data_IF_982473803207
#
_entry.id   IF_982473803207
#
_cell.length_a   1.000
_cell.length_b   1.000
_cell.length_c   1.000
_cell.angle_alpha   90.00
_cell.angle_beta   90.00
_cell.angle_gamma   90.00
#
_symmetry.space_group_name_H-M   'P 1'
#
loop_
_entity.id
_entity.type
_entity.pdbx_description
1 polymer ?
#
# COMPACT_ATOMS: atom_id res chain seq x y z
N UNK A 1 15.31 30.97 -85.89
CA UNK A 1 14.03 31.74 -86.24
C UNK A 1 12.99 30.77 -85.10
N UNK A 2 11.94 31.66 -84.90
CA UNK A 2 10.80 31.31 -84.15
C UNK A 2 10.59 31.49 -82.61
N UNK A 3 10.32 32.70 -82.01
CA UNK A 3 9.65 32.83 -81.19
C UNK A 3 8.01 31.94 -81.27
N UNK A 4 7.85 31.30 -79.75
CA UNK A 4 6.47 31.94 -79.56
C UNK A 4 5.83 31.90 -77.62
N UNK A 5 5.26 33.20 -77.54
CA UNK A 5 4.70 33.27 -76.25
C UNK A 5 3.79 32.93 -75.96
N UNK A 6 3.33 31.74 -74.97
CA UNK A 6 2.30 31.92 -74.30
C UNK A 6 1.94 32.51 -73.02
N UNK A 7 1.03 33.05 -72.38
CA UNK A 7 0.75 33.86 -71.04
C UNK A 7 0.00 32.64 -70.67
N UNK A 8 -0.07 32.65 -69.20
CA UNK A 8 -1.35 32.16 -68.92
C UNK A 8 -1.37 32.55 -66.86
N UNK A 9 -1.91 33.79 -66.63
CA UNK A 9 -2.66 33.86 -65.37
C UNK A 9 -1.71 33.25 -63.84
N UNK A 10 -1.10 34.17 -63.08
CA UNK A 10 -0.91 34.47 -61.73
C UNK A 10 -2.55 34.70 -60.92
N UNK A 11 -2.88 33.67 -60.45
CA UNK A 11 -4.28 34.49 -59.71
C UNK A 11 -3.43 34.26 -58.03
N UNK A 12 -3.22 35.24 -57.54
CA UNK A 12 -2.51 35.71 -56.29
C UNK A 12 -3.66 35.28 -54.89
N UNK A 13 -3.59 33.83 -54.10
CA UNK A 13 -4.62 33.50 -52.91
C UNK A 13 -3.38 34.53 -51.90
N UNK A 14 -4.05 35.52 -51.48
CA UNK A 14 -4.20 36.06 -50.38
C UNK A 14 -4.49 35.07 -48.82
N UNK A 15 -3.73 34.69 -48.67
CA UNK A 15 -4.06 33.50 -47.15
C UNK A 15 -3.59 34.79 -45.82
N UNK A 16 -5.14 35.15 -45.68
CA UNK A 16 -5.01 35.96 -44.30
C UNK A 16 -4.60 34.66 -43.18
N UNK A 17 -3.93 34.87 -42.50
CA UNK A 17 -3.76 34.47 -41.08
C UNK A 17 -4.47 35.13 -40.04
N UNK A 18 -5.26 34.10 -39.92
CA UNK A 18 -6.19 34.75 -38.35
C UNK A 18 -5.64 34.19 -37.60
N UNK A 19 -5.19 35.24 -36.78
CA UNK A 19 -4.82 34.04 -35.20
C UNK A 19 -6.01 34.33 -34.64
N UNK A 20 -6.40 33.12 -34.61
CA UNK A 20 -6.75 32.68 -33.46
C UNK A 20 -6.60 31.99 -31.70
N UNK A 21 -6.19 33.37 -31.24
CA UNK A 21 -5.90 33.13 -29.59
C UNK A 21 -7.40 32.26 -29.04
N UNK A 22 -7.07 31.07 -28.83
CA UNK A 22 -7.66 30.04 -28.37
C UNK A 22 -7.32 30.72 -26.82
N UNK A 23 -7.98 31.11 -26.15
CA UNK A 23 -7.48 31.26 -24.45
C UNK A 23 -7.95 29.78 -23.99
N UNK A 24 -6.23 29.32 -23.58
CA UNK A 24 -7.26 28.02 -22.72
C UNK A 24 -7.42 28.34 -21.45
N UNK A 25 -8.81 28.55 -21.48
CA UNK A 25 -9.54 28.47 -20.18
C UNK A 25 -9.15 27.03 -19.18
N UNK A 26 -8.10 27.68 -18.24
CA UNK A 26 -7.75 26.64 -17.30
C UNK A 26 -9.07 26.15 -16.53
N UNK A 27 -9.56 25.45 -16.66
CA UNK A 27 -10.31 25.16 -15.40
C UNK A 27 -9.82 24.98 -14.64
N UNK A 28 -9.75 25.82 -13.64
CA UNK A 28 -9.66 25.62 -12.26
C UNK A 28 -10.34 24.70 -11.56
N UNK A 29 -9.83 23.79 -10.86
CA UNK A 29 -10.11 22.68 -9.98
C UNK A 29 -10.93 23.32 -8.60
N UNK A 30 -11.85 23.74 -8.69
CA UNK A 30 -12.78 24.82 -7.49
C UNK A 30 -12.76 23.80 -6.26
N UNK A 31 -11.75 24.17 -5.63
CA UNK A 31 -11.52 23.97 -4.24
C UNK A 31 -12.51 23.72 -3.31
N UNK A 32 -13.02 22.72 -3.28
CA UNK A 32 -14.63 22.25 -2.60
C UNK A 32 -13.53 22.57 -1.02
N UNK A 33 -13.38 23.17 -0.47
CA UNK A 33 -12.60 23.12 0.65
C UNK A 33 -13.79 23.15 2.30
N UNK A 34 -14.99 22.31 2.01
CA UNK A 34 -16.19 21.70 2.70
C UNK A 34 -15.45 20.79 3.47
N UNK A 35 -15.73 20.67 5.02
CA UNK A 35 -15.09 19.67 5.85
C UNK A 35 -16.33 18.43 4.72
N UNK A 36 -15.90 17.61 4.33
CA UNK A 36 -16.72 16.16 4.52
C UNK A 36 -17.42 15.86 5.26
N UNK A 37 -19.32 15.89 5.44
CA UNK A 37 -19.59 15.54 6.51
C UNK A 37 -18.81 14.08 7.08
N UNK A 38 -19.66 14.53 8.78
CA UNK A 38 -18.72 13.25 9.24
C UNK A 38 -19.27 12.02 8.87
N UNK A 39 -18.38 10.85 9.07
CA UNK A 39 -18.38 9.70 8.11
C UNK A 39 -19.42 8.70 9.19
N UNK A 40 -20.34 8.00 8.17
CA UNK A 40 -21.32 6.96 8.77
C UNK A 40 -21.26 5.79 8.86
N UNK A 41 -19.77 5.55 9.66
CA UNK A 41 -19.48 4.45 9.52
C UNK A 41 -18.61 4.90 11.28
N UNK A 42 -19.90 3.37 12.11
CA UNK A 42 -18.96 3.60 13.52
C UNK A 42 -18.19 2.54 13.99
N UNK A 43 -16.93 3.00 14.10
CA UNK A 43 -15.98 2.15 14.88
C UNK A 43 -16.26 1.54 16.57
N UNK A 44 -16.52 0.34 16.05
CA UNK A 44 -17.14 -0.34 17.55
C UNK A 44 -16.07 -1.78 17.92
N UNK A 45 -16.23 -1.85 19.21
CA UNK A 45 -15.58 -3.24 19.77
C UNK A 45 -16.80 -4.30 20.13
N UNK A 46 -16.59 -5.49 19.24
CA UNK A 46 -16.73 -6.98 19.13
C UNK A 46 -16.42 -7.97 19.82
N UNK A 47 -17.00 -8.59 20.62
CA UNK A 47 -16.36 -9.55 21.40
C UNK A 47 -16.44 -10.90 20.85
N UNK A 48 -15.29 -11.20 20.70
CA UNK A 48 -15.20 -13.08 20.07
C UNK A 48 -15.02 -14.04 21.43
N UNK A 49 -15.85 -15.21 20.95
CA UNK A 49 -15.31 -16.67 22.10
C UNK A 49 -14.57 -17.40 21.97
N UNK A 50 -13.93 -17.42 19.80
CA UNK A 50 -13.20 -18.61 20.10
C UNK A 50 -12.24 -18.07 18.61
N UNK A 51 -11.46 -18.76 18.24
CA UNK A 51 -10.69 -18.03 17.05
C UNK A 51 -11.39 -18.40 15.54
N UNK A 52 -12.49 -19.07 15.51
CA UNK A 52 -13.20 -19.63 14.18
C UNK A 52 -13.89 -18.49 14.53
N UNK A 53 -14.50 -18.06 15.48
CA UNK A 53 -15.55 -16.78 15.42
C UNK A 53 -14.57 -15.16 15.00
N UNK A 54 -13.48 -15.15 15.30
CA UNK A 54 -12.50 -14.29 15.17
C UNK A 54 -12.05 -14.25 13.56
N UNK A 55 -12.43 -15.51 12.82
CA UNK A 55 -11.49 -15.74 11.84
C UNK A 55 -13.14 -14.69 10.95
N UNK A 56 -14.05 -15.53 11.38
CA UNK A 56 -15.21 -15.15 10.54
C UNK A 56 -15.18 -13.37 10.82
N UNK A 57 -15.02 -12.75 11.67
CA UNK A 57 -15.24 -11.54 11.76
C UNK A 57 -14.14 -10.77 10.82
N UNK A 58 -13.15 -11.16 11.17
CA UNK A 58 -12.04 -10.61 10.14
C UNK A 58 -11.94 -10.63 8.41
N UNK A 59 -13.26 -11.61 7.82
CA UNK A 59 -13.61 -11.46 6.91
C UNK A 59 -14.98 -10.99 6.21
N UNK A 60 -15.62 -11.08 7.10
CA UNK A 60 -17.16 -10.20 6.73
C UNK A 60 -16.96 -8.72 7.28
N UNK A 61 -16.27 -7.80 8.42
CA UNK A 61 -16.15 -6.78 7.93
C UNK A 61 -14.73 -6.18 8.45
N UNK A 62 -14.68 -4.46 8.50
CA UNK A 62 -13.75 -4.62 8.39
C UNK A 62 -12.39 -3.96 9.72
N UNK A 63 -12.03 -5.49 10.28
CA UNK A 63 -10.92 -5.39 11.51
C UNK A 63 -10.21 -4.75 11.46
N UNK A 64 -9.67 -4.05 12.56
CA UNK A 64 -8.68 -2.91 12.45
C UNK A 64 -7.95 -3.26 13.48
N UNK A 65 -7.92 -4.30 14.87
CA UNK A 65 -7.29 -4.20 16.00
C UNK A 65 -7.55 -5.39 16.42
N UNK A 66 -7.22 -6.28 16.79
CA UNK A 66 -7.99 -7.56 18.05
C UNK A 66 -6.91 -7.46 19.32
N UNK A 67 -7.50 -7.73 20.34
CA UNK A 67 -7.56 -7.65 21.93
C UNK A 67 -7.45 -9.10 22.56
N UNK A 68 -6.60 -9.98 22.20
CA UNK A 68 -6.65 -11.58 22.78
C UNK A 68 -7.22 -11.76 24.39
N UNK A 69 -6.39 -10.34 25.01
CA UNK A 69 -6.49 -10.59 26.63
C UNK A 69 -8.08 -10.51 26.70
N UNK A 70 -8.63 -9.09 26.14
CA UNK A 70 -10.23 -8.98 26.39
C UNK A 70 -10.96 -9.71 25.51
N UNK A 71 -10.51 -10.30 24.82
CA UNK A 71 -11.27 -11.32 23.95
C UNK A 71 -12.20 -10.74 22.85
N UNK A 72 -11.63 -9.20 22.47
CA UNK A 72 -12.31 -8.37 21.09
C UNK A 72 -11.94 -8.06 20.58
N UNK A 73 -12.40 -7.71 19.19
CA UNK A 73 -12.03 -6.95 18.05
C UNK A 73 -12.50 -5.22 17.68
N UNK A 74 -11.51 -4.43 17.25
CA UNK A 74 -11.86 -3.47 17.02
C UNK A 74 -12.23 -2.86 15.77
N UNK A 75 -13.41 -2.71 15.24
CA UNK A 75 -14.38 -3.04 13.86
C UNK A 75 -14.68 -1.46 13.08
N UNK A 76 -14.30 -1.36 12.24
CA UNK A 76 -14.78 -0.31 11.19
C UNK A 76 -16.32 -0.63 10.35
N UNK A 77 -17.62 -0.69 10.95
CA UNK A 77 -19.06 -1.26 10.63
C UNK A 77 -19.93 -0.28 10.34
N UNK A 78 -20.11 -0.58 8.74
CA UNK A 78 -20.99 0.42 7.99
C UNK A 78 -22.42 0.36 8.51
N UNK A 79 -23.40 1.54 8.12
CA UNK A 79 -24.70 0.89 8.89
C UNK A 79 -25.70 0.25 8.20
N UNK A 80 -25.11 -0.12 7.28
CA UNK A 80 -25.93 -1.82 6.39
C UNK A 80 -25.25 -2.74 6.58
N UNK A 81 -24.33 -2.96 8.06
CA UNK A 81 -24.08 -4.28 8.79
C UNK A 81 -24.09 -4.22 9.69
N UNK A 82 -24.36 -3.14 10.68
CA UNK A 82 -24.96 -3.14 11.98
C UNK A 82 -26.51 -4.19 12.02
N UNK A 83 -27.54 -3.97 11.38
CA UNK A 83 -28.62 -5.05 11.55
C UNK A 83 -27.86 -6.70 11.37
N UNK A 84 -27.11 -6.67 10.42
CA UNK A 84 -27.05 -8.27 9.99
C UNK A 84 -26.29 -8.66 11.14
N UNK A 85 -24.86 -8.16 11.76
CA UNK A 85 -24.21 -8.32 12.87
C UNK A 85 -25.13 -8.74 14.36
N UNK A 86 -25.89 -8.06 14.18
CA UNK A 86 -26.99 -7.50 15.39
C UNK A 86 -27.92 -9.11 15.55
N UNK A 87 -28.28 -9.48 13.98
CA UNK A 87 -29.53 -10.14 14.01
C UNK A 87 -28.31 -12.02 14.25
N UNK A 88 -27.36 -11.66 13.92
CA UNK A 88 -26.47 -13.17 14.50
C UNK A 88 -25.64 -12.88 15.78
N UNK A 89 -26.44 -11.61 16.71
CA UNK A 89 -26.23 -11.94 17.74
C UNK A 89 -24.93 -11.39 19.14
N UNK A 90 -24.27 -10.60 17.84
CA UNK A 90 -22.95 -9.86 18.32
C UNK A 90 -23.25 -8.72 19.14
N UNK A 91 -22.93 -8.00 19.93
CA UNK A 91 -22.70 -7.43 20.94
C UNK A 91 -22.02 -5.77 20.76
N UNK A 92 -22.22 -5.41 20.00
CA UNK A 92 -21.41 -3.99 19.14
C UNK A 92 -21.18 -2.63 20.92
N UNK A 93 -20.44 -2.30 21.13
CA UNK A 93 -20.25 -1.12 21.83
C UNK A 93 -19.34 -0.21 21.20
N UNK A 94 -19.34 1.16 21.33
CA UNK A 94 -19.14 2.38 20.77
C UNK A 94 -17.16 2.05 21.11
N UNK A 95 -16.42 1.81 19.68
CA UNK A 95 -14.68 1.96 21.11
C UNK A 95 -14.33 3.19 21.37
N UNK A 96 -13.80 3.03 22.39
CA UNK A 96 -13.37 3.91 23.34
C UNK A 96 -12.68 5.31 22.56
N UNK A 97 -11.96 4.80 21.53
CA UNK A 97 -11.28 5.78 20.39
C UNK A 97 -12.69 6.17 19.98
N UNK A 98 -13.05 7.47 20.09
CA UNK A 98 -14.04 7.75 18.41
C UNK A 98 -13.28 7.85 17.40
N UNK A 99 -13.90 7.57 16.27
CA UNK A 99 -13.84 8.46 14.58
C UNK A 99 -14.14 9.94 14.73
N UNK A 100 -12.92 10.66 15.71
CA UNK A 100 -12.59 11.88 15.10
C UNK A 100 -12.05 11.92 14.37
N UNK A 101 -12.75 12.58 13.33
CA UNK A 101 -11.86 13.26 12.00
C UNK A 101 -11.39 14.78 12.89
N UNK A 102 -10.34 14.25 13.44
CA UNK A 102 -9.59 15.42 14.23
C UNK A 102 -9.08 16.36 13.03
N UNK A 103 -9.70 17.15 13.10
CA UNK A 103 -9.16 18.46 11.95
C UNK A 103 -7.55 18.85 13.00
N UNK A 104 -6.71 17.96 12.58
CA UNK A 104 -5.23 18.49 13.19
C UNK A 104 -5.30 19.69 12.42
N UNK A 105 -5.59 20.95 13.59
CA UNK A 105 -5.25 22.58 12.93
C UNK A 105 -4.42 22.30 11.39
N UNK A 106 -5.17 22.76 10.85
CA UNK A 106 -4.37 22.81 9.07
C UNK A 106 -3.15 24.18 9.90
N UNK A 107 -1.88 23.28 10.23
CA UNK A 107 -0.83 24.50 10.10
C UNK A 107 -1.04 25.30 9.10
N UNK A 108 -1.08 26.78 9.87
CA UNK A 108 -1.54 27.95 8.87
C UNK A 108 -0.34 27.89 7.94
N UNK A 109 -0.53 27.16 6.16
CA UNK A 109 0.45 27.58 5.34
C UNK A 109 -0.02 26.54 4.24
N UNK A 110 -0.52 27.02 3.20
CA UNK A 110 -1.13 26.74 1.88
C UNK A 110 -0.50 25.65 1.74
N UNK A 111 -1.51 24.97 0.68
CA UNK A 111 -1.15 24.04 -0.43
C UNK A 111 0.32 23.42 -1.12
N UNK A 112 1.06 22.96 0.52
CA UNK A 112 2.03 22.06 0.70
C UNK A 112 2.29 20.68 -0.16
N UNK A 113 0.61 20.24 -0.29
CA UNK A 113 1.11 18.96 -0.65
C UNK A 113 0.77 18.01 0.69
N UNK A 114 0.31 18.56 1.45
CA UNK A 114 0.18 17.61 2.80
C UNK A 114 -1.59 16.95 2.25
N UNK A 115 -1.93 16.00 3.10
CA UNK A 115 -3.18 15.44 3.01
C UNK A 115 -4.62 16.81 3.34
N UNK A 116 -5.36 17.01 2.98
CA UNK A 116 -6.68 16.93 3.59
C UNK A 116 -7.30 16.70 5.25
N UNK A 117 -6.91 17.54 5.90
CA UNK A 117 -7.11 16.94 7.66
C UNK A 117 -5.37 15.89 8.19
N UNK A 118 -4.86 15.62 7.52
CA UNK A 118 -3.43 15.15 8.13
C UNK A 118 -2.42 15.93 7.51
N UNK A 119 -2.06 17.40 8.22
CA UNK A 119 -1.12 17.93 8.05
C UNK A 119 0.41 17.16 7.76
N UNK A 120 0.52 15.60 8.76
CA UNK A 120 1.83 15.13 8.53
C UNK A 120 1.95 14.43 7.50
N UNK A 121 0.96 13.76 6.64
CA UNK A 121 1.27 13.36 6.06
C UNK A 121 0.63 13.90 4.28
N UNK A 122 2.16 13.22 3.25
CA UNK A 122 1.76 14.03 2.32
C UNK A 122 1.24 13.19 0.65
N UNK A 123 0.84 13.46 0.50
CA UNK A 123 -0.46 13.01 -1.04
C UNK A 123 0.76 12.23 -1.63
N UNK A 124 0.75 11.39 -2.60
CA UNK A 124 1.35 10.20 -3.17
C UNK A 124 2.24 11.61 -4.37
N UNK A 125 1.49 12.74 -5.17
CA UNK A 125 1.68 13.78 -6.02
C UNK A 125 3.54 14.28 -5.00
N UNK A 126 2.99 14.71 -4.10
CA UNK A 126 3.90 15.41 -2.92
C UNK A 126 5.35 14.50 -2.62
N UNK A 127 4.95 13.48 -2.11
CA UNK A 127 5.92 12.86 -1.72
C UNK A 127 7.04 11.88 -2.83
N UNK A 128 6.13 11.66 -4.73
CA UNK A 128 7.10 11.62 -5.39
C UNK A 128 7.76 12.73 -5.61
N UNK A 129 7.31 14.01 -5.88
CA UNK A 129 7.98 15.39 -6.11
C UNK A 129 8.84 15.60 -5.16
N UNK A 130 9.26 15.26 -3.91
CA UNK A 130 9.64 15.36 -2.71
C UNK A 130 11.52 14.30 -2.93
N UNK A 131 10.92 12.94 -3.03
CA UNK A 131 11.77 12.24 -3.39
C UNK A 131 12.60 12.23 -4.78
N UNK A 132 11.94 13.20 -6.03
CA UNK A 132 12.13 13.21 -6.93
C UNK A 132 13.54 14.57 -6.72
N UNK A 133 13.33 15.36 -6.12
CA UNK A 133 14.01 16.68 -5.75
C UNK A 133 15.13 15.44 -4.90
N UNK A 134 14.95 14.65 -3.92
CA UNK A 134 16.38 14.13 -3.36
C UNK A 134 17.21 13.43 -4.05
N UNK A 135 16.59 12.68 -5.02
CA UNK A 135 17.71 12.16 -6.28
C UNK A 135 17.94 13.32 -6.97
N UNK A 136 17.39 14.36 -7.30
CA UNK A 136 18.21 15.23 -8.28
C UNK A 136 19.35 15.85 -7.53
N UNK A 137 19.25 16.46 -6.26
CA UNK A 137 20.26 16.39 -5.51
C UNK A 137 21.54 15.75 -4.60
N UNK A 138 21.30 14.54 -4.99
CA UNK A 138 21.96 13.57 -3.89
C UNK A 138 21.87 12.15 -5.47
N UNK A 139 22.30 12.50 -7.03
CA UNK A 139 22.04 11.36 -7.94
C UNK A 139 23.11 10.22 -8.16
N UNK A 140 24.19 10.32 -7.31
CA UNK A 140 25.37 9.27 -6.79
C UNK A 140 24.70 8.10 -5.25
N UNK A 141 23.63 8.32 -4.93
CA UNK A 141 23.10 7.55 -3.75
C UNK A 141 21.40 7.28 -3.51
N UNK A 142 20.81 7.74 -4.54
CA UNK A 142 19.85 7.64 -5.06
C UNK A 142 19.37 7.46 -6.45
N UNK A 143 17.97 6.99 -6.43
CA UNK A 143 17.41 6.93 -8.03
C UNK A 143 15.95 5.90 -8.35
N UNK A 144 15.34 6.30 -9.06
CA UNK A 144 13.96 5.39 -9.21
C UNK A 144 13.92 4.74 -10.18
N UNK A 145 13.84 3.53 -9.99
CA UNK A 145 13.09 2.02 -10.48
C UNK A 145 11.77 1.96 -10.62
N UNK A 146 11.11 1.94 -11.94
CA UNK A 146 9.89 1.50 -12.30
C UNK A 146 9.98 0.57 -12.50
N UNK A 147 8.82 -0.06 -11.48
CA UNK A 147 9.27 -1.48 -11.45
C UNK A 147 7.32 -2.42 -12.40
N UNK A 148 6.80 -1.72 -12.32
CA UNK A 148 5.04 -1.53 -13.48
C UNK A 148 4.31 -0.68 -12.91
N UNK A 149 3.20 -0.83 -13.52
CA UNK A 149 2.14 0.25 -13.08
C UNK A 149 0.84 -0.13 -12.66
N UNK A 150 0.16 0.94 -11.89
CA UNK A 150 -1.25 0.34 -11.29
C UNK A 150 -2.30 -0.26 -12.10
N UNK A 151 -3.05 -0.72 -11.28
CA UNK A 151 -4.48 -1.15 -11.84
C UNK A 151 -5.32 0.04 -13.20
N UNK A 152 -5.49 1.13 -12.40
CA UNK A 152 -6.07 2.30 -13.35
C UNK A 152 -5.25 2.94 -15.00
N UNK A 153 -3.76 2.47 -14.26
CA UNK A 153 -2.85 3.04 -15.42
C UNK A 153 -3.03 1.69 -16.79
N UNK A 154 -2.52 0.33 -16.20
CA UNK A 154 -2.79 -0.60 -17.13
C UNK A 154 -4.38 -0.73 -17.67
N UNK A 155 -5.33 -0.51 -17.30
CA UNK A 155 -6.50 -0.52 -17.66
C UNK A 155 -6.82 0.45 -19.07
N UNK A 156 -7.52 -0.11 -20.25
CA UNK A 156 -7.14 0.74 -21.03
C UNK A 156 -8.81 1.62 -21.19
N UNK A 157 -9.02 2.69 -21.06
CA UNK A 157 -10.20 3.75 -21.07
C UNK A 157 -9.87 4.02 -19.56
N UNK A 158 -9.34 3.59 -18.38
CA UNK A 158 -9.35 3.98 -16.90
C UNK A 158 -9.03 5.03 -16.78
N UNK A 159 -8.97 5.37 -15.30
CA UNK A 159 -8.26 6.61 -14.74
C UNK A 159 -7.06 6.57 -15.42
N UNK A 160 -6.02 7.58 -15.16
CA UNK A 160 -4.70 7.88 -15.71
C UNK A 160 -3.66 7.16 -14.77
N UNK A 161 -4.01 6.82 -13.06
CA UNK A 161 -3.49 5.52 -12.81
C UNK A 161 -1.79 6.59 -12.16
N UNK A 162 -1.01 5.04 -11.98
CA UNK A 162 0.46 5.66 -11.39
C UNK A 162 1.23 4.29 -11.71
N UNK A 163 2.73 5.15 -12.15
CA UNK A 163 3.91 3.98 -12.04
C UNK A 163 3.78 2.98 -10.71
N UNK A 164 4.43 2.36 -10.75
CA UNK A 164 5.33 1.87 -9.10
C UNK A 164 6.44 2.22 -9.28
N UNK A 165 6.88 2.94 -8.67
CA UNK A 165 8.35 3.33 -8.10
C UNK A 165 9.00 2.68 -7.10
N UNK A 166 10.03 2.55 -7.23
CA UNK A 166 11.21 2.09 -6.45
C UNK A 166 12.27 2.45 -5.94
N UNK A 167 12.87 3.76 -4.43
CA UNK A 167 13.46 4.69 -4.56
C UNK A 167 14.37 4.01 -4.54
N UNK A 168 15.61 3.78 -4.71
CA UNK A 168 16.77 2.48 -4.52
C UNK A 168 17.86 3.44 -4.05
N UNK A 169 18.67 3.55 -2.93
CA UNK A 169 19.22 3.84 -2.45
C UNK A 169 20.77 2.99 -2.03
N UNK A 170 21.90 3.77 -2.42
CA UNK A 170 22.74 2.85 -2.71
C UNK A 170 24.19 4.41 -2.48
N UNK A 171 25.35 3.83 -2.09
CA UNK A 171 26.72 4.64 -2.93
C UNK A 171 26.96 3.87 -3.72
N UNK A 172 26.40 4.59 -5.09
CA UNK A 172 26.80 4.05 -6.13
C UNK A 172 28.02 3.96 -6.98
N UNK A 173 29.05 4.50 -6.37
CA UNK A 173 30.86 4.65 -6.82
C UNK A 173 31.30 3.46 -5.82
N UNK A 174 30.85 2.93 -5.13
CA UNK A 174 31.31 2.03 -4.32
C UNK A 174 31.13 0.71 -4.75
N UNK A 175 32.79 -0.59 -5.24
CA UNK A 175 32.48 -1.87 -6.15
C UNK A 175 31.75 -2.99 -4.81
N UNK A 176 32.22 -2.19 -3.81
CA UNK A 176 32.11 -3.45 -2.74
C UNK A 176 30.58 -4.67 -2.97
N UNK A 177 30.66 -5.66 -2.89
CA UNK A 177 29.32 -6.33 -3.14
C UNK A 177 28.57 -6.24 -1.85
N UNK A 178 26.85 -5.47 -2.05
CA UNK A 178 25.84 -4.89 -1.12
C UNK A 178 25.11 -5.90 -0.96
N UNK A 179 24.42 -5.56 0.23
CA UNK A 179 23.48 -6.80 0.82
C UNK A 179 22.24 -5.80 0.46
N UNK A 180 21.08 -6.57 0.20
CA UNK A 180 19.58 -5.75 -0.10
C UNK A 180 18.63 -5.79 1.24
N UNK A 181 18.00 -4.74 1.17
CA UNK A 181 16.91 -4.52 2.12
C UNK A 181 15.96 -4.13 1.08
N UNK A 182 14.65 -4.13 1.01
CA UNK A 182 13.42 -4.09 0.71
C UNK A 182 12.05 -3.80 1.29
N UNK A 183 11.69 -2.34 1.63
CA UNK A 183 10.93 -1.83 2.37
C UNK A 183 9.43 -0.84 1.54
N UNK A 184 8.72 -1.87 1.45
CA UNK A 184 7.50 -1.30 1.36
C UNK A 184 6.59 -1.02 1.99
N UNK A 185 5.22 -0.06 1.54
CA UNK A 185 4.19 0.90 1.88
C UNK A 185 3.57 0.88 1.66
N UNK A 186 1.93 1.42 2.21
CA UNK A 186 1.10 1.63 1.75
C UNK A 186 0.03 0.45 0.37
N UNK A 187 0.13 -0.50 1.09
CA UNK A 187 -0.57 -1.99 0.47
C UNK A 187 -1.43 -1.62 0.81
N UNK A 188 -2.24 -0.69 1.78
CA UNK A 188 -3.40 -1.06 2.09
C UNK A 188 -3.38 0.83 2.01
N UNK A 189 -4.22 1.63 1.63
CA UNK A 189 -4.33 3.04 1.24
C UNK A 189 -4.66 3.84 1.89
N UNK A 190 -5.62 3.35 3.21
CA UNK A 190 -5.93 4.47 4.28
C UNK A 190 -4.69 4.04 5.22
N UNK A 191 -4.12 3.36 5.47
CA UNK A 191 -2.92 3.18 6.31
C UNK A 191 -1.59 4.96 6.25
N UNK A 192 -2.75 5.80 6.19
CA UNK A 192 -1.66 6.95 5.69
C UNK A 192 -0.17 7.23 6.43
N UNK A 193 0.58 6.36 7.44
CA UNK A 193 1.36 6.89 8.15
C UNK A 193 2.77 6.19 7.43
N UNK A 194 2.07 4.94 6.87
CA UNK A 194 3.24 3.73 6.03
C UNK A 194 4.07 4.74 5.49
N UNK A 195 3.52 5.13 4.21
CA UNK A 195 3.95 5.88 3.34
C UNK A 195 5.47 7.26 3.63
N UNK A 196 4.54 8.08 4.14
CA UNK A 196 5.32 9.08 5.28
C UNK A 196 6.28 8.67 5.58
N UNK A 197 6.46 7.39 6.63
CA UNK A 197 7.56 6.70 7.45
C UNK A 197 8.53 6.22 6.43
N UNK A 198 7.96 5.53 5.36
CA UNK A 198 8.86 5.31 3.97
C UNK A 198 9.87 6.04 3.67
N UNK A 199 9.20 7.59 3.04
CA UNK A 199 10.08 8.40 2.84
C UNK A 199 10.75 9.51 3.33
N UNK A 200 10.04 9.50 5.04
CA UNK A 200 11.03 9.78 6.09
C UNK A 200 12.52 8.92 6.01
N UNK A 201 12.13 7.80 6.38
CA UNK A 201 13.60 6.63 6.15
C UNK A 201 14.64 7.02 5.02
N UNK A 202 14.03 7.35 3.68
CA UNK A 202 14.74 7.49 2.68
C UNK A 202 15.76 8.44 2.97
N UNK A 203 14.78 9.67 2.94
CA UNK A 203 15.52 11.17 3.81
C UNK A 203 16.27 10.66 4.35
N UNK A 204 16.06 10.62 5.71
CA UNK A 204 17.01 10.20 6.89
C UNK A 204 18.72 9.50 6.61
N UNK A 205 18.48 8.75 5.34
CA UNK A 205 19.55 7.57 4.86
C UNK A 205 20.66 9.18 4.05
N UNK A 206 19.73 9.67 3.32
CA UNK A 206 20.16 10.46 2.33
C UNK A 206 20.95 11.99 3.02
N UNK A 207 20.34 12.18 3.86
CA UNK A 207 20.30 13.48 4.48
C UNK A 207 21.99 13.37 5.46
N UNK A 208 21.93 12.16 5.99
CA UNK A 208 22.86 11.73 7.18
C UNK A 208 24.31 10.86 6.51
N UNK A 209 24.19 10.74 5.35
CA UNK A 209 25.40 10.13 4.51
C UNK A 209 25.93 11.01 4.60
N UNK A 210 27.65 10.47 5.22
CA UNK A 210 28.78 10.99 5.41
C UNK A 210 29.05 11.89 6.55
N UNK A 211 27.78 11.73 7.43
CA UNK A 211 27.39 12.66 8.79
C UNK A 211 27.54 11.53 9.59
N UNK A 212 26.31 10.73 9.91
CA UNK A 212 25.94 9.46 10.71
C UNK A 212 26.64 7.98 10.30
N UNK A 213 27.29 7.25 11.05
CA UNK A 213 28.08 6.04 10.48
C UNK A 213 27.12 5.25 10.34
N UNK A 214 26.29 5.16 10.84
CA UNK A 214 25.10 3.99 10.71
C UNK A 214 24.22 4.16 9.10
N UNK A 215 23.92 5.33 8.77
CA UNK A 215 23.16 5.75 7.39
C UNK A 215 24.58 5.44 6.42
N UNK A 216 26.12 6.46 6.66
CA UNK A 216 26.96 6.19 5.56
C UNK A 216 27.33 4.56 5.70
N UNK A 217 27.48 3.10 6.76
CA UNK A 217 27.70 2.36 6.37
C UNK A 217 26.08 1.31 5.51
N UNK A 218 24.73 1.91 6.02
CA UNK A 218 23.98 1.49 5.34
C UNK A 218 24.09 1.41 3.72
N UNK A 219 24.22 3.07 3.22
CA UNK A 219 24.27 3.12 1.56
C UNK A 219 25.83 2.60 1.10
N UNK A 220 26.53 2.38 2.01
CA UNK A 220 28.39 1.89 1.38
C UNK A 220 28.34 0.78 0.99
N UNK A 221 27.29 -0.76 2.23
CA UNK A 221 27.53 -1.58 1.74
C UNK A 221 26.26 -2.24 1.47
N UNK A 222 25.10 -1.81 1.69
CA UNK A 222 23.49 -2.40 1.30
C UNK A 222 23.23 -1.19 -0.19
N UNK A 223 22.08 -1.89 -0.95
CA UNK A 223 21.08 -1.19 -1.95
C UNK A 223 19.52 -0.97 -0.92
N UNK A 224 19.39 -0.15 -0.19
CA UNK A 224 17.96 -0.16 0.26
C UNK A 224 17.09 0.32 -0.86
N UNK A 225 16.13 -0.75 -1.01
CA UNK A 225 14.71 -0.46 -2.02
C UNK A 225 13.57 -0.11 -0.84
N UNK A 226 13.30 1.01 -1.49
CA UNK A 226 12.04 1.92 -0.74
C UNK A 226 11.07 1.75 -1.87
N UNK A 227 9.76 0.79 -1.82
CA UNK A 227 8.40 1.18 -2.30
C UNK A 227 7.70 1.95 -1.71
N UNK A 228 7.25 3.56 -1.41
CA UNK A 228 6.24 4.26 -0.83
C UNK A 228 4.64 3.96 -0.68
N UNK A 229 4.58 3.42 -2.17
CA UNK A 229 2.72 3.20 -2.34
C UNK A 229 3.20 1.56 -3.00
N UNK A 230 2.59 1.11 -2.56
CA UNK A 230 2.67 -0.35 -3.35
C UNK A 230 0.77 0.26 -3.80
N UNK A 231 0.11 0.60 -3.32
CA UNK A 231 -1.35 0.50 -3.72
C UNK A 231 -1.36 2.15 -3.97
N UNK A 232 -1.05 2.86 -5.14
CA UNK A 232 -1.16 4.26 -5.35
C UNK A 232 -2.73 4.56 -5.72
N UNK A 233 -3.57 4.09 -6.76
CA UNK A 233 -4.88 4.10 -7.39
C UNK A 233 -5.74 3.94 -5.71
N UNK A 234 -5.59 3.11 -4.84
CA UNK A 234 -6.36 3.11 -3.64
C UNK A 234 -5.78 4.08 -2.90
N UNK A 235 -4.57 4.47 -2.73
CA UNK A 235 -4.63 5.53 -1.51
C UNK A 235 -5.20 7.19 -2.25
N UNK A 236 -5.41 7.43 -3.54
CA UNK A 236 -5.37 8.61 -3.73
C UNK A 236 -7.35 8.08 -3.18
N UNK A 237 -8.00 7.37 -3.32
CA UNK A 237 -8.96 7.05 -2.78
C UNK A 237 -9.06 7.59 -0.77
N UNK A 238 -8.13 7.45 -0.63
CA UNK A 238 -8.04 7.20 1.16
C UNK A 238 -7.30 9.31 1.22
N UNK A 239 -6.78 9.87 0.56
CA UNK A 239 -6.41 10.82 0.34
C UNK A 239 -7.60 11.62 0.41
N UNK A 240 -8.74 11.25 -0.18
CA UNK A 240 -10.03 11.97 -0.19
C UNK A 240 -10.91 12.07 1.54
N UNK A 241 -10.19 11.10 2.31
CA UNK A 241 -10.67 10.95 3.60
C UNK A 241 -11.93 9.44 3.29
N UNK A 242 -11.83 8.90 2.48
CA UNK A 242 -11.85 7.63 2.13
C UNK A 242 -11.71 6.55 3.18
N UNK A 243 -12.43 5.53 3.69
CA UNK A 243 -11.47 4.09 4.65
C UNK A 243 -11.09 3.43 3.48
N UNK A 244 -10.63 3.88 3.03
CA UNK A 244 -10.34 2.52 0.91
C UNK A 244 -9.12 1.82 1.83
N UNK A 245 -8.82 0.21 1.57
CA UNK A 245 -8.22 -0.40 1.90
C UNK A 245 -7.73 -0.84 0.07
N UNK A 246 -8.25 -1.55 -0.25
CA UNK A 246 -7.62 -2.14 -1.17
C UNK A 246 -7.30 -1.51 -2.72
N UNK A 247 -7.05 -2.19 -3.70
CA UNK A 247 -6.56 -1.59 -5.26
C UNK A 247 -8.16 -1.04 -5.44
N UNK A 248 -7.90 -0.47 -7.11
CA UNK A 248 -9.14 0.30 -7.64
C UNK A 248 -9.86 -0.68 -8.66
N UNK A 249 -9.53 -2.11 -8.78
CA UNK A 249 -9.60 -3.12 -9.75
C UNK A 249 -11.36 -2.71 -10.05
N UNK A 250 -11.71 -3.08 -10.89
CA UNK A 250 -13.31 -2.43 -10.90
C UNK A 250 -13.64 -3.53 -12.63
N UNK A 251 -12.97 -4.19 -12.43
CA UNK A 251 -13.35 -6.17 -13.24
C UNK A 251 -13.77 -6.95 -12.64
N UNK A 252 -13.49 -7.03 -11.69
CA UNK A 252 -14.16 -7.97 -10.47
C UNK A 252 -15.60 -7.43 -10.26
N UNK A 253 -16.27 -8.32 -10.39
CA UNK A 253 -18.41 -8.26 -10.44
C UNK A 253 -18.64 -6.88 -9.34
N UNK A 254 -18.07 -6.51 -8.63
CA UNK A 254 -18.45 -5.43 -7.50
C UNK A 254 -18.35 -4.54 -7.88
N UNK A 255 -19.51 -2.94 -8.32
CA UNK A 255 -19.83 -2.77 -9.10
C UNK A 255 -19.34 -1.22 -7.60
N UNK A 256 -18.55 0.18 -8.21
CA UNK A 256 -18.41 1.07 -6.63
C UNK A 256 -19.68 1.34 -6.47
N UNK A 257 -19.63 2.14 -4.72
CA UNK A 257 -20.71 2.11 -3.71
C UNK A 257 -21.71 3.16 -4.77
N UNK A 258 -22.76 2.47 -4.64
CA UNK A 258 -24.17 3.29 -5.07
C UNK A 258 -24.10 4.59 -3.39
N UNK A 259 -24.78 5.41 -3.81
CA UNK A 259 -25.11 6.66 -2.90
C UNK A 259 -25.34 6.51 -1.75
N UNK A 260 -25.50 5.06 -1.10
CA UNK A 260 -25.63 4.73 0.55
C UNK A 260 -24.39 4.51 1.21
N UNK A 261 -24.00 3.50 1.07
CA UNK A 261 -22.30 3.60 1.62
C UNK A 261 -21.31 4.57 1.02
N UNK A 262 -21.09 5.87 0.67
CA UNK A 262 -20.11 6.51 0.31
C UNK A 262 -18.43 6.15 0.43
N UNK A 263 -18.50 6.56 1.74
CA UNK A 263 -17.40 6.17 2.56
C UNK A 263 -16.49 4.81 3.10
N UNK A 264 -17.34 4.00 2.08
CA UNK A 264 -17.07 2.29 2.28
C UNK A 264 -17.21 1.81 0.78
N UNK A 265 -15.88 1.87 0.27
CA UNK A 265 -15.50 1.52 -1.33
C UNK A 265 -15.63 -0.59 -1.09
N UNK A 266 -16.80 -0.78 -1.92
CA UNK A 266 -16.64 -2.07 -2.09
C UNK A 266 -16.07 -3.26 -3.06
N UNK A 267 -15.53 -2.06 -4.18
CA UNK A 267 -14.89 -2.64 -5.18
C UNK A 267 -12.97 -3.00 -4.82
N UNK A 268 -12.61 -3.69 -5.89
CA UNK A 268 -11.35 -3.83 -6.05
C UNK A 268 -10.46 -5.08 -4.83
N UNK A 269 -9.45 -5.64 -5.10
CA UNK A 269 -8.56 -6.14 -4.03
C UNK A 269 -7.85 -6.12 -3.11
N UNK A 270 -7.80 -7.04 -2.15
CA UNK A 270 -6.98 -6.79 -1.31
C UNK A 270 -5.85 -7.05 -1.59
N UNK A 271 -4.94 -6.12 -1.98
CA UNK A 271 -3.54 -6.75 -2.15
C UNK A 271 -2.62 -7.29 -1.48
N UNK A 272 -2.44 -7.90 -0.06
CA UNK A 272 -2.12 -8.28 1.27
C UNK A 272 -2.98 -9.48 1.07
N UNK A 273 -3.91 -9.79 0.09
CA UNK A 273 -4.61 -11.72 -0.01
C UNK A 273 -4.52 -11.83 -1.35
N UNK A 274 -3.70 -11.33 -2.16
CA UNK A 274 -3.42 -11.85 -3.52
C UNK A 274 -2.15 -12.11 -4.01
N UNK A 275 -1.02 -12.60 -2.82
CA UNK A 275 0.28 -12.75 -3.34
C UNK A 275 0.36 -14.19 -3.26
N UNK A 276 1.30 -14.56 -4.30
CA UNK A 276 1.31 -15.98 -5.39
C UNK A 276 1.13 -17.48 -4.30
N UNK A 277 1.66 -17.24 -3.46
CA UNK A 277 2.08 -18.04 -2.30
C UNK A 277 0.99 -18.84 -1.33
N UNK A 278 0.49 -19.64 -1.25
CA UNK A 278 -0.55 -20.04 -0.06
C UNK A 278 -2.16 -19.15 -0.32
N UNK A 279 -1.77 -18.87 -1.89
CA UNK A 279 -3.82 -18.10 -2.15
C UNK A 279 -4.80 -18.69 -2.18
N UNK A 280 -5.76 -18.53 -1.22
CA UNK A 280 -7.01 -19.38 -0.88
C UNK A 280 -6.36 -21.08 -0.37
N UNK A 281 -5.07 -20.98 0.74
CA UNK A 281 -4.46 -22.06 0.54
C UNK A 281 -5.00 -22.42 2.22
N UNK A 282 -5.24 -21.25 3.13
CA UNK A 282 -5.41 -21.31 4.30
C UNK A 282 -5.33 -22.19 5.39
N UNK A 283 -4.90 -22.67 6.27
CA UNK A 283 -5.40 -24.15 7.06
C UNK A 283 -6.44 -23.33 7.91
N UNK A 284 -6.72 -21.85 8.43
CA UNK A 284 -8.30 -21.70 9.44
C UNK A 284 -9.55 -21.31 8.02
N UNK A 285 -10.60 -21.46 8.80
CA UNK A 285 -12.06 -20.81 8.28
C UNK A 285 -11.92 -19.66 7.43
N UNK A 286 -12.13 -19.81 6.64
CA UNK A 286 -12.06 -18.13 5.51
C UNK A 286 -10.94 -17.03 5.96
N UNK A 287 -9.64 -17.11 5.39
CA UNK A 287 -9.39 -16.25 5.47
C UNK A 287 -8.80 -15.33 5.17
N UNK A 288 -9.60 -15.22 4.15
CA UNK A 288 -9.99 -13.92 3.23
C UNK A 288 -11.42 -14.22 2.07
N UNK A 289 -11.24 -13.09 1.46
CA UNK A 289 -12.81 -13.35 1.02
C UNK A 289 -13.02 -13.58 -0.40
N UNK A 290 -14.02 -14.64 -0.73
CA UNK A 290 -14.35 -14.78 -2.26
C UNK A 290 -15.32 -13.92 -3.11
N UNK A 291 -16.09 -12.86 -1.93
CA UNK A 291 -17.23 -11.53 -2.32
C UNK A 291 -16.19 -10.75 -3.47
N UNK A 292 -16.27 -10.56 -4.19
CA UNK A 292 -15.92 -9.38 -4.84
C UNK A 292 -16.50 -8.10 -4.18
N UNK A 293 -17.18 -7.69 -3.28
CA UNK A 293 -17.59 -6.94 -2.30
C UNK A 293 -17.16 -6.67 -1.34
N UNK A 294 -16.54 -7.82 -0.87
CA UNK A 294 -15.61 -7.96 0.47
C UNK A 294 -14.39 -7.27 0.77
N UNK A 295 -14.37 -6.81 2.30
CA UNK A 295 -13.28 -5.76 2.39
C UNK A 295 -11.71 -6.55 1.75
N UNK A 296 -11.96 -7.91 2.97
CA UNK A 296 -10.88 -8.95 2.51
C UNK A 296 -10.53 -9.80 1.06
N UNK A 297 -11.10 -9.26 -0.17
CA UNK A 297 -11.23 -10.04 -1.03
C UNK A 297 -10.19 -10.10 -1.64
N UNK A 298 -9.26 -11.47 -2.27
CA UNK A 298 -8.39 -12.09 -2.54
C UNK A 298 -7.67 -12.26 -3.61
N UNK A 299 -9.12 -11.67 -4.94
CA UNK A 299 -8.60 -11.82 -6.40
C UNK A 299 -9.39 -12.81 -7.50
N UNK A 300 -9.22 -12.88 -7.83
CA UNK A 300 -9.66 -14.00 -8.87
C UNK A 300 -8.64 -14.88 -9.25
N UNK A 301 -7.44 -14.91 -8.80
CA UNK A 301 -6.55 -15.64 -8.84
C UNK A 301 -5.53 -15.34 -7.91
N UNK A 302 -4.55 -15.93 -8.08
CA UNK A 302 -2.99 -15.82 -7.32
C UNK A 302 -2.83 -15.07 -7.85
N UNK A 303 -1.64 -14.17 -7.29
CA UNK A 303 -0.92 -12.47 -8.11
C UNK A 303 -1.64 -11.80 -9.43
N UNK A 304 -3.34 -12.33 -9.13
CA UNK A 304 -4.13 -10.96 -10.04
C UNK A 304 -3.78 -9.78 -10.03
N UNK A 305 -3.72 -9.08 -9.37
CA UNK A 305 -3.31 -7.86 -9.68
C UNK A 305 -2.27 -7.33 -9.90
N UNK A 306 -2.19 -6.34 -10.95
CA UNK A 306 -0.83 -5.48 -11.36
C UNK A 306 0.31 -5.41 -10.50
N UNK A 307 -0.24 -4.34 -9.51
CA UNK A 307 1.07 -3.70 -8.33
C UNK A 307 1.22 -5.48 -7.98
N UNK A 308 0.62 -6.70 -7.55
CA UNK A 308 0.95 -7.83 -6.43
C UNK A 308 2.17 -8.01 -7.91
N UNK A 309 1.73 -8.62 -9.57
CA UNK A 309 2.78 -8.69 -10.33
C UNK A 309 3.67 -8.12 -10.02
N UNK A 310 4.09 -6.67 -10.30
CA UNK A 310 5.49 -5.83 -10.47
C UNK A 310 6.07 -6.04 -9.46
N UNK A 311 5.75 -6.45 -8.00
CA UNK A 311 5.92 -5.91 -6.83
C UNK A 311 7.09 -8.01 -6.39
N UNK A 312 6.04 -8.83 -6.48
CA UNK A 312 6.78 -9.83 -6.65
C UNK A 312 7.76 -10.15 -7.55
N UNK A 313 7.79 -9.32 -9.24
CA UNK A 313 8.50 -9.69 -9.84
C UNK A 313 10.29 -8.80 -9.72
N UNK A 314 9.81 -7.70 -8.85
CA UNK A 314 10.29 -6.70 -8.65
C UNK A 314 11.67 -7.25 -7.46
N UNK A 315 10.71 -8.09 -6.31
CA UNK A 315 11.52 -8.77 -4.95
C UNK A 315 12.33 -9.77 -5.19
N UNK A 316 11.91 -11.12 -6.30
CA UNK A 316 12.00 -12.25 -7.10
C UNK A 316 13.64 -11.63 -7.62
N UNK A 317 13.58 -10.99 -8.42
CA UNK A 317 14.84 -10.06 -8.87
C UNK A 317 15.64 -9.66 -7.93
N UNK A 318 15.25 -9.01 -6.33
CA UNK A 318 16.34 -8.89 -5.64
C UNK A 318 17.19 -10.30 -5.01
N UNK A 319 15.81 -10.97 -4.48
CA UNK A 319 16.43 -11.66 -3.46
C UNK A 319 16.07 -13.65 -4.21
N UNK A 320 17.08 -14.52 -4.02
CA UNK A 320 16.68 -16.01 -4.74
C UNK A 320 15.91 -16.26 -3.55
N UNK A 321 15.15 -17.24 -4.15
CA UNK A 321 14.86 -18.66 -3.14
C UNK A 321 15.85 -19.34 -2.76
N UNK A 322 15.59 -19.12 -1.23
CA UNK A 322 16.74 -19.61 -0.52
C UNK A 322 16.49 -21.13 0.17
N UNK A 323 15.25 -21.22 0.32
CA UNK A 323 14.83 -22.45 0.54
C UNK A 323 14.75 -23.92 -0.35
N UNK A 324 14.72 -24.50 1.05
CA UNK A 324 14.18 -26.05 0.23
C UNK A 324 12.94 -26.21 -0.22
N UNK A 325 12.49 -27.03 -1.37
CA UNK A 325 11.30 -27.40 -2.07
C UNK A 325 10.22 -27.59 -0.88
N UNK A 326 10.68 -28.02 0.27
CA UNK A 326 9.21 -28.38 1.20
C UNK A 326 8.93 -27.26 1.81
N UNK A 327 7.59 -27.43 1.99
CA UNK A 327 7.19 -26.44 3.22
C UNK A 327 7.97 -26.76 4.81
N UNK A 328 8.45 -27.47 4.74
CA UNK A 328 9.32 -27.36 6.44
C UNK A 328 10.54 -27.35 6.04
N UNK A 329 11.14 -26.85 4.47
CA UNK A 329 12.54 -26.61 4.75
C UNK A 329 12.80 -25.65 5.40
N UNK A 330 13.59 -25.16 6.09
CA UNK A 330 14.76 -23.69 6.38
C UNK A 330 15.50 -22.73 5.58
N UNK A 331 15.30 -21.86 5.10
CA UNK A 331 16.28 -20.91 4.85
C UNK A 331 17.70 -21.00 5.53
N UNK A 332 18.95 -21.29 4.85
CA UNK A 332 20.14 -21.47 5.05
C UNK A 332 20.07 -20.38 6.67
N UNK A 333 21.32 -20.55 6.97
CA UNK A 333 22.00 -19.63 8.26
C UNK A 333 22.56 -18.35 7.98
N UNK A 334 23.25 -18.66 6.57
CA UNK A 334 23.16 -17.62 5.33
C UNK A 334 22.77 -17.02 4.68
N UNK A 335 21.17 -16.98 4.83
CA UNK A 335 20.14 -16.52 3.65
C UNK A 335 20.65 -15.17 4.09
N UNK A 336 20.18 -14.25 2.99
CA UNK A 336 20.61 -13.00 3.04
C UNK A 336 19.46 -12.22 2.15
N UNK A 337 19.36 -11.12 2.71
CA UNK A 337 18.05 -9.83 2.31
C UNK A 337 17.22 -9.80 3.37
N UNK A 338 16.36 -8.86 3.63
CA UNK A 338 15.12 -8.64 4.23
C UNK A 338 14.32 -7.50 3.82
N UNK A 339 13.07 -8.43 3.77
CA UNK A 339 11.91 -7.79 3.22
C UNK A 339 11.37 -6.84 4.46
N UNK A 340 10.37 -6.13 4.24
CA UNK A 340 9.59 -5.34 5.66
C UNK A 340 8.46 -4.79 4.60
N UNK A 341 7.52 -5.32 5.16
CA UNK A 341 5.94 -4.68 4.70
C UNK A 341 5.31 -4.09 5.56
N UNK A 342 5.32 -2.34 5.76
CA UNK A 342 4.86 -1.66 6.41
C UNK A 342 3.35 -1.64 6.34
N UNK A 343 2.79 -1.40 8.36
CA UNK A 343 1.29 -1.88 7.79
C UNK A 343 1.13 -0.71 9.01
N UNK A 344 -0.31 -0.35 9.39
CA UNK A 344 -0.89 0.44 10.64
C UNK A 344 -2.80 0.21 10.66
N UNK A 345 -2.66 -0.17 11.79
CA UNK A 345 -2.10 0.10 13.53
C UNK A 345 -1.92 -1.18 13.99
N UNK A 346 -2.00 -1.23 15.14
CA UNK A 346 -1.25 -2.26 16.44
C UNK A 346 -0.53 -2.72 16.74
N UNK A 347 0.40 -1.80 16.56
CA UNK A 347 2.04 -2.31 16.89
C UNK A 347 2.44 -3.69 17.12
N UNK A 348 2.95 -3.81 15.96
CA UNK A 348 2.80 -5.14 15.78
C UNK A 348 4.32 -5.41 15.39
N UNK A 349 5.26 -6.63 15.18
CA UNK A 349 5.85 -7.15 14.63
C UNK A 349 5.83 -8.36 14.10
N UNK A 350 5.26 -8.62 12.80
CA UNK A 350 5.00 -9.47 12.52
C UNK A 350 5.77 -10.82 11.79
N UNK A 351 5.62 -12.04 11.92
CA UNK A 351 6.52 -12.49 11.22
C UNK A 351 5.87 -13.93 10.76
N UNK A 352 6.06 -14.58 9.37
CA UNK A 352 5.46 -16.12 8.83
C UNK A 352 5.56 -16.93 10.03
N UNK A 353 4.47 -18.00 9.48
CA UNK A 353 3.30 -17.59 8.45
C UNK A 353 2.23 -17.25 9.40
N UNK A 354 1.04 -16.41 8.32
CA UNK A 354 -0.06 -16.02 8.07
C UNK A 354 -1.11 -17.30 7.76
N UNK A 355 -0.89 -17.97 6.79
CA UNK A 355 -1.75 -19.02 6.33
C UNK A 355 -1.87 -20.27 7.25
N UNK A 356 -0.97 -20.59 8.23
CA UNK A 356 -0.96 -21.52 9.00
C UNK A 356 -0.95 -21.10 10.49
N UNK A 357 -1.17 -21.96 11.19
CA UNK A 357 -1.17 -21.73 12.67
C UNK A 357 0.39 -22.67 12.93
N UNK A 358 0.65 -23.75 12.17
CA UNK A 358 2.10 -24.43 12.42
C UNK A 358 3.23 -23.24 12.40
N UNK A 359 4.18 -23.44 13.41
CA UNK A 359 5.11 -22.75 13.66
C UNK A 359 6.34 -22.75 11.57
N UNK A 360 7.04 -21.74 11.35
CA UNK A 360 7.86 -21.53 9.87
C UNK A 360 9.01 -22.09 10.36
N UNK A 361 9.51 -22.41 9.20
CA UNK A 361 10.90 -23.11 9.51
C UNK A 361 12.01 -22.64 10.71
N UNK A 362 12.41 -21.31 10.02
CA UNK A 362 13.01 -20.32 10.51
C UNK A 362 12.43 -19.53 12.16
N UNK A 363 11.36 -20.37 12.63
CA UNK A 363 10.49 -19.45 13.60
C UNK A 363 11.43 -19.28 14.91
N UNK A 364 12.29 -19.55 14.89
CA UNK A 364 13.10 -18.86 16.40
C UNK A 364 14.24 -17.88 15.84
N UNK A 365 13.93 -17.63 14.74
CA UNK A 365 15.36 -16.56 14.03
C UNK A 365 14.78 -15.62 13.70
N UNK A 366 13.71 -15.88 13.19
CA UNK A 366 12.41 -14.56 13.29
C UNK A 366 11.68 -14.17 14.17
N UNK A 367 11.15 -14.93 15.29
CA UNK A 367 11.22 -14.44 16.31
C UNK A 367 12.37 -13.45 17.40
N UNK A 368 13.83 -14.04 16.86
CA UNK A 368 14.45 -13.25 17.51
C UNK A 368 15.01 -12.08 16.86
N UNK A 369 14.96 -12.02 15.61
CA UNK A 369 15.03 -10.86 14.75
C UNK A 369 13.86 -9.47 14.80
N UNK A 370 12.55 -10.41 15.08
CA UNK A 370 11.25 -9.48 15.46
C UNK A 370 11.18 -9.26 16.64
N UNK A 371 11.88 -9.65 17.74
CA UNK A 371 11.99 -9.17 19.11
C UNK A 371 13.69 -7.94 18.83
N UNK A 372 14.40 -7.93 18.37
CA UNK A 372 14.78 -6.96 18.02
C UNK A 372 14.32 -5.81 17.49
N UNK A 373 13.49 -6.03 16.46
CA UNK A 373 12.80 -4.80 16.03
C UNK A 373 11.77 -4.36 17.54
N UNK A 374 10.78 -5.48 18.06
CA UNK A 374 9.93 -4.82 19.43
C UNK A 374 10.81 -4.10 20.58
N UNK A 375 11.90 -4.60 20.40
CA UNK A 375 12.70 -3.57 21.21
C UNK A 375 12.94 -2.39 21.28
N UNK A 376 13.14 -1.78 19.89
CA UNK A 376 13.23 -0.21 19.89
C UNK A 376 12.34 0.05 19.54
N UNK A 377 10.30 -0.16 19.00
CA UNK A 377 9.28 0.39 18.72
C UNK A 377 8.76 -0.19 20.53
N UNK A 378 8.80 -0.80 20.80
CA UNK A 378 8.09 -1.37 22.16
C UNK A 378 6.72 -2.02 21.72
N UNK A 379 6.89 -2.55 20.28
CA UNK A 379 5.48 -3.43 19.92
C UNK A 379 6.09 -5.30 19.83
N UNK A 380 4.87 -5.71 20.50
CA UNK A 380 4.93 -7.22 20.71
C UNK A 380 5.12 -7.99 19.43
N UNK A 381 5.49 -9.27 19.11
CA UNK A 381 6.24 -9.87 19.02
C UNK A 381 5.76 -11.48 18.31
N UNK A 382 4.96 -11.33 17.24
CA UNK A 382 4.44 -12.82 17.20
C UNK A 382 4.31 -13.32 15.64
N UNK A 383 4.17 -14.98 15.38
CA UNK A 383 3.98 -15.25 14.14
C UNK A 383 2.43 -14.88 13.80
N UNK A 384 1.72 -14.11 12.80
CA UNK A 384 0.68 -13.54 12.15
C UNK A 384 -0.64 -14.65 12.31
N UNK A 385 -0.55 -16.11 11.86
CA UNK A 385 -1.22 -17.14 12.00
C UNK A 385 -1.38 -17.43 13.52
N UNK A 386 -0.46 -17.46 14.42
CA UNK A 386 -0.24 -18.18 15.86
C UNK A 386 -1.69 -17.66 16.54
N UNK A 387 -2.50 -18.53 17.45
CA UNK A 387 -3.44 -18.26 18.24
C UNK A 387 -2.55 -17.38 19.48
N UNK A 388 -3.63 -16.25 19.99
CA UNK A 388 -3.21 -15.29 20.25
C UNK A 388 -2.32 -13.91 19.70
N UNK A 389 -1.86 -14.01 18.77
CA UNK A 389 -1.29 -12.79 17.60
C UNK A 389 -2.51 -12.37 16.84
N UNK A 390 -2.67 -11.91 15.97
CA UNK A 390 -3.34 -11.41 14.89
C UNK A 390 -5.13 -12.66 14.85
N UNK A 391 -5.11 -12.87 13.46
CA UNK A 391 -5.76 -14.01 12.57
C UNK A 391 -5.12 -14.72 11.81
N UNK A 392 -5.95 -15.89 11.24
CA UNK A 392 -4.96 -16.47 9.85
C UNK A 392 -5.48 -15.67 8.88
N UNK A 393 -4.28 -15.55 7.91
CA UNK A 393 -4.77 -14.90 6.20
C UNK A 393 -4.00 -15.54 4.98
N UNK A 394 -4.49 -15.77 3.93
CA UNK A 394 -4.19 -16.33 2.82
C UNK A 394 -3.35 -15.32 1.89
N UNK A 395 -2.32 -15.46 1.27
CA UNK A 395 -2.04 -15.16 0.11
C UNK A 395 -1.44 -13.41 0.48
N UNK A 396 -0.73 -13.69 1.88
CA UNK A 396 -0.30 -12.13 2.23
C UNK A 396 1.28 -11.81 1.58
N UNK A 397 1.88 -10.64 1.98
CA UNK A 397 2.96 -10.58 1.45
C UNK A 397 4.52 -11.16 2.04
N UNK A 398 4.02 -11.58 3.62
CA UNK A 398 5.28 -11.70 4.30
C UNK A 398 5.05 -13.63 4.01
N UNK A 399 4.23 -14.07 3.57
CA UNK A 399 4.32 -15.21 3.17
C UNK A 399 5.00 -16.04 2.48
N UNK A 400 4.42 -14.58 1.36
CA UNK A 400 4.87 -15.39 0.32
C UNK A 400 6.12 -14.81 0.37
N UNK A 401 7.01 -14.02 0.64
CA UNK A 401 8.51 -13.43 0.70
C UNK A 401 9.20 -14.36 1.46
N UNK A 402 8.88 -15.24 2.17
CA UNK A 402 9.69 -16.34 2.96
C UNK A 402 9.14 -17.55 2.64
N UNK A 403 8.14 -17.88 1.95
CA UNK A 403 7.99 -19.04 1.34
C UNK A 403 8.43 -19.10 -0.11
N UNK A 404 8.33 -18.12 -1.50
CA UNK A 404 8.88 -17.91 -2.78
C UNK A 404 9.70 -17.46 -3.21
#
# INVERSE_FOLDING_TARGET
MRNYKIWGGVISALLLFVLLVVGVSAQDASSDSAPRQPVEATLVTIPFHNQNELQWLATHIDVWSVDHAAATVTALVSKAQVPALQAQGYAMTPAAQPITAQPVASASGGDDGAIPGFACYRTVERTTADLSTLIAQHPHLAQWVDIGDSWDKQTPGGADGYDLNVLVLTNQQSDVPKGRFFLMAAIHARELTTAEIAARFAEYLINNYGRDPDATWMLDYNEVHILPFANPDGRKWAEQQYYWRKNTNTADSCTAPGSSEPWFPNYGVDLNRNSSFKWNECQGVNCSSNDPCGITFRGSGPASEPETQAIQNYVASLFPDQRGANLTDAAPADATGLLISLHSFSQLVLYPWGWSNVPAPNRTQLATLGRKFGYFTGYDVCQSGESGCIYQTDGSTDDWSYGE
#
